data_IF_823961358790
#
_entry.id   IF_823961358790
#
_cell.length_a   1.000
_cell.length_b   1.000
_cell.length_c   1.000
_cell.angle_alpha   90.00
_cell.angle_beta   90.00
_cell.angle_gamma   90.00
#
_symmetry.space_group_name_H-M   'P 1'
#
loop_
_entity.id
_entity.type
_entity.pdbx_description
1 polymer ?
#
# COMPACT_ATOMS: atom_id res chain seq x y z
N UNK A 1 -20.29 -5.32 11.42
CA UNK A 1 -19.73 -6.26 10.68
C UNK A 1 -21.20 -6.66 9.80
N UNK A 2 -21.21 -6.35 8.33
CA UNK A 2 -21.82 -6.86 7.09
C UNK A 2 -20.92 -7.71 6.99
N UNK A 3 -21.84 -8.66 6.28
CA UNK A 3 -21.19 -10.11 5.05
C UNK A 3 -20.67 -9.68 4.36
N UNK A 4 -20.48 -8.79 3.81
CA UNK A 4 -19.41 -8.77 2.42
C UNK A 4 -17.56 -9.23 2.58
N UNK A 5 -17.37 -9.69 1.72
CA UNK A 5 -16.01 -9.59 2.00
C UNK A 5 -15.20 -8.59 1.49
N UNK A 6 -14.56 -8.02 2.04
CA UNK A 6 -13.55 -6.34 2.20
C UNK A 6 -12.94 -6.96 0.18
N UNK A 7 -13.28 -6.05 -0.33
CA UNK A 7 -12.44 -6.10 -1.86
C UNK A 7 -11.50 -6.42 -1.66
N UNK A 8 -10.25 -5.52 -0.99
CA UNK A 8 -8.73 -6.41 -0.76
C UNK A 8 -8.38 -7.88 -0.63
N UNK A 9 -9.55 -8.16 0.63
CA UNK A 9 -9.16 -9.54 0.97
C UNK A 9 -9.45 -10.60 -0.13
N UNK A 10 -10.58 -10.13 -0.59
CA UNK A 10 -11.09 -11.28 -1.95
C UNK A 10 -10.05 -11.09 -3.25
N UNK A 11 -9.38 -9.84 -3.28
CA UNK A 11 -8.17 -9.95 -4.60
C UNK A 11 -7.14 -10.03 -4.02
N UNK A 12 -6.90 -9.99 -2.84
CA UNK A 12 -5.56 -10.90 -2.63
C UNK A 12 -5.29 -12.03 -1.96
N UNK A 13 -6.50 -12.74 -1.49
CA UNK A 13 -6.49 -14.04 -0.67
C UNK A 13 -5.83 -13.98 0.46
N UNK A 14 -5.39 -12.72 1.04
CA UNK A 14 -4.60 -12.90 2.29
C UNK A 14 -5.31 -13.82 3.00
N UNK A 15 -4.03 -14.42 3.95
CA UNK A 15 -4.36 -15.45 5.22
C UNK A 15 -3.86 -15.27 6.45
N UNK A 16 -3.49 -15.51 7.34
CA UNK A 16 -3.24 -15.47 8.60
C UNK A 16 -1.98 -16.17 8.66
N UNK A 17 -1.02 -14.90 8.88
CA UNK A 17 0.18 -14.95 8.77
C UNK A 17 1.16 -14.43 7.41
N UNK A 18 0.35 -14.42 6.51
CA UNK A 18 0.88 -13.90 5.69
C UNK A 18 1.36 -12.41 5.69
N UNK A 19 2.42 -11.80 4.87
CA UNK A 19 3.18 -11.23 4.39
C UNK A 19 2.66 -9.92 3.81
N UNK A 20 2.42 -8.55 3.53
CA UNK A 20 1.59 -7.85 2.98
C UNK A 20 2.16 -5.93 2.99
N UNK A 21 2.62 -6.38 1.78
CA UNK A 21 3.61 -4.95 1.35
C UNK A 21 2.42 -3.60 0.67
N UNK A 22 1.79 -2.80 1.08
CA UNK A 22 1.35 -1.59 0.68
C UNK A 22 2.20 -0.35 -0.44
N UNK A 23 2.87 -0.57 -1.40
CA UNK A 23 3.09 0.12 -1.98
C UNK A 23 2.41 1.78 -2.29
N UNK A 24 1.64 2.28 -2.06
CA UNK A 24 0.82 3.11 -1.74
C UNK A 24 -0.15 3.53 -0.41
N UNK A 25 0.65 3.35 0.64
CA UNK A 25 -0.10 3.25 1.53
C UNK A 25 -1.04 4.61 2.69
N UNK A 26 -1.25 5.65 1.73
CA UNK A 26 -1.88 6.75 1.81
C UNK A 26 -2.07 7.07 2.96
N UNK A 27 -3.36 7.20 3.52
CA UNK A 27 -3.76 6.75 4.80
C UNK A 27 -3.92 5.84 5.54
N UNK A 28 -3.40 4.51 5.02
CA UNK A 28 -3.14 3.56 5.81
C UNK A 28 -4.36 2.73 5.91
N UNK A 29 -5.79 2.91 5.26
CA UNK A 29 -6.80 2.17 5.32
C UNK A 29 -6.97 0.58 4.83
N UNK A 30 -6.57 0.46 3.71
CA UNK A 30 -6.09 -0.70 3.14
C UNK A 30 -4.72 -1.87 3.76
N UNK A 31 -4.08 -1.11 4.57
CA UNK A 31 -3.22 -1.85 5.37
C UNK A 31 -3.25 -2.23 7.19
N UNK A 32 -4.65 -1.56 7.45
CA UNK A 32 -5.04 -1.74 8.55
C UNK A 32 -6.44 -2.87 7.81
N UNK A 33 -7.19 -3.23 6.95
CA UNK A 33 -7.50 -4.45 6.58
C UNK A 33 -6.62 -5.44 6.76
N UNK A 34 -5.50 -5.42 5.67
CA UNK A 34 -4.76 -6.16 5.75
C UNK A 34 -4.19 -6.94 7.14
N UNK A 35 -3.67 -6.09 7.87
CA UNK A 35 -3.57 -6.06 9.25
C UNK A 35 -4.60 -6.70 9.96
N UNK A 36 -5.25 -6.76 9.95
CA UNK A 36 -6.53 -7.48 10.75
C UNK A 36 -7.02 -8.67 9.81
N UNK A 37 -6.51 -8.50 8.43
CA UNK A 37 -6.77 -10.14 8.10
C UNK A 37 -5.72 -11.44 8.11
N UNK A 38 -4.08 -10.63 8.22
CA UNK A 38 -3.36 -11.50 8.53
C UNK A 38 -2.93 -12.25 9.88
N UNK A 39 -3.27 -10.67 10.88
CA UNK A 39 -3.20 -11.15 12.28
C UNK A 39 -2.12 -11.12 12.98
N UNK A 40 -1.68 -10.98 14.11
CA UNK A 40 -0.91 -11.17 15.05
C UNK A 40 0.71 -12.07 15.00
N UNK A 41 0.61 -13.00 14.02
CA UNK A 41 1.30 -13.88 13.62
C UNK A 41 2.44 -13.05 12.02
N UNK A 42 1.13 -12.40 11.13
CA UNK A 42 1.25 -11.67 9.83
C UNK A 42 2.80 -10.55 10.56
N UNK A 43 2.34 -10.17 8.84
CA UNK A 43 3.67 -8.84 8.39
C UNK A 43 3.04 -7.64 7.46
N UNK A 44 2.59 -6.49 8.13
CA UNK A 44 2.13 -5.50 7.28
C UNK A 44 3.24 -3.95 7.37
N UNK A 45 3.39 -4.04 5.91
CA UNK A 45 4.51 -3.10 5.65
C UNK A 45 3.75 -2.10 4.54
N UNK A 46 3.56 -0.66 4.78
CA UNK A 46 3.18 0.02 3.85
C UNK A 46 4.41 1.12 3.55
N UNK A 47 4.65 1.69 2.69
CA UNK A 47 5.36 2.85 1.71
C UNK A 47 4.71 3.69 1.46
N UNK A 48 4.99 4.65 1.85
CA UNK A 48 4.18 6.39 1.39
C UNK A 48 5.60 7.77 1.00
N UNK A 49 5.62 8.07 -0.31
CA UNK A 49 6.57 8.56 -0.68
C UNK A 49 6.34 10.05 -0.04
N UNK A 50 5.19 10.86 0.60
CA UNK A 50 5.31 11.48 0.65
C UNK A 50 5.93 12.08 2.42
N UNK A 51 6.73 12.55 2.79
CA UNK A 51 7.43 12.11 4.24
C UNK A 51 6.61 12.81 5.17
N UNK A 52 5.63 13.71 4.91
CA UNK A 52 4.91 14.17 6.04
C UNK A 52 3.16 13.39 6.31
N UNK A 53 3.31 12.78 4.79
CA UNK A 53 2.10 11.89 4.98
C UNK A 53 2.73 10.79 5.48
N UNK A 54 3.60 10.46 5.45
CA UNK A 54 4.02 9.28 6.18
C UNK A 54 4.59 9.57 7.44
N UNK A 55 4.70 10.87 7.99
CA UNK A 55 5.24 10.66 9.53
C UNK A 55 3.90 10.54 10.49
N UNK A 56 2.53 11.56 9.36
CA UNK A 56 1.23 12.00 10.23
C UNK A 56 0.43 10.51 10.31
N UNK A 57 0.67 9.44 9.23
CA UNK A 57 0.21 8.07 9.27
C UNK A 57 0.87 7.00 10.56
N UNK A 58 1.93 6.91 9.86
CA UNK A 58 2.74 6.36 11.57
C UNK A 58 2.27 6.71 12.65
N UNK A 59 2.36 7.83 12.57
CA UNK A 59 2.18 8.63 14.22
C UNK A 59 0.63 8.05 14.63
N UNK A 60 -0.62 8.82 13.66
CA UNK A 60 -1.91 8.11 13.72
C UNK A 60 -1.97 6.96 13.85
N UNK A 61 -1.44 5.79 13.52
CA UNK A 61 -1.65 4.06 13.65
C UNK A 61 -0.54 4.01 15.01
N UNK A 62 0.08 4.79 15.54
CA UNK A 62 0.55 4.06 16.76
C UNK A 62 -0.05 5.06 18.05
N UNK A 63 -1.06 6.20 18.10
CA UNK A 63 -1.39 6.73 19.03
C UNK A 63 -2.77 7.09 19.18
N UNK A 64 -3.58 6.85 18.11
CA UNK A 64 -4.84 6.55 17.30
C UNK A 64 -5.59 5.33 18.45
N UNK A 65 -6.31 5.69 19.20
CA UNK A 65 -7.77 4.76 20.09
C UNK A 65 -8.82 5.17 19.58
N UNK A 66 -8.95 3.69 18.77
CA UNK A 66 -10.72 3.67 18.10
C UNK A 66 -11.69 3.28 18.96
N UNK A 67 -11.21 2.38 20.42
CA UNK A 67 -12.14 1.73 21.50
C UNK A 67 -12.15 0.35 21.32
N UNK A 68 -11.58 -0.15 19.51
CA UNK A 68 -11.69 -0.97 19.79
C UNK A 68 -10.40 -2.00 19.69
N UNK A 69 -10.16 -2.92 20.90
CA UNK A 69 -8.66 -3.76 20.94
C UNK A 69 -8.09 -4.41 19.80
N UNK A 70 -9.01 -5.01 19.09
CA UNK A 70 -8.57 -5.23 18.01
C UNK A 70 -8.02 -4.66 16.47
N UNK A 71 -8.43 -3.49 16.39
CA UNK A 71 -8.16 -2.26 15.68
C UNK A 71 -7.28 -1.83 15.68
N UNK A 72 -6.70 -1.63 17.23
CA UNK A 72 -5.84 -0.92 17.79
C UNK A 72 -4.76 -1.54 17.81
N UNK A 73 -4.88 -2.76 18.57
CA UNK A 73 -3.59 -3.80 17.65
C UNK A 73 -3.35 -4.11 16.48
N UNK A 74 -4.50 -3.88 15.62
CA UNK A 74 -3.74 -4.51 14.30
C UNK A 74 -3.16 -2.92 13.55
N UNK A 75 -3.78 -1.47 14.33
CA UNK A 75 -2.78 -0.48 13.50
C UNK A 75 -1.41 -0.40 13.94
N UNK A 76 -1.66 -0.96 15.55
CA UNK A 76 0.05 -0.79 16.11
C UNK A 76 1.07 -1.71 15.25
N UNK A 77 0.57 -3.01 14.56
CA UNK A 77 1.33 -3.82 13.75
C UNK A 77 2.13 -3.10 12.16
N UNK A 78 1.56 -1.97 12.12
CA UNK A 78 1.91 -2.00 11.00
C UNK A 78 3.02 -0.89 10.90
N UNK A 79 3.89 -1.12 10.09
CA UNK A 79 5.37 -0.58 9.64
C UNK A 79 5.11 0.18 8.54
N UNK A 80 5.44 1.24 8.92
CA UNK A 80 5.56 2.77 7.64
C UNK A 80 6.97 3.10 7.38
N UNK A 81 7.09 2.82 6.00
CA UNK A 81 8.42 3.17 5.38
C UNK A 81 7.96 4.93 4.24
N UNK A 82 9.04 5.98 4.74
CA UNK A 82 8.87 6.59 3.88
C UNK A 82 9.64 6.38 2.39
N UNK A 83 9.35 6.87 1.61
CA UNK A 83 9.85 6.94 0.18
C UNK A 83 9.52 6.81 -1.20
N UNK A 84 10.07 6.31 -2.48
CA UNK A 84 9.49 6.05 -3.65
C UNK A 84 9.46 4.52 -3.65
N UNK A 85 7.96 3.64 -3.62
CA UNK A 85 8.23 2.26 -3.80
C UNK A 85 8.52 1.61 -4.06
N UNK A 86 9.36 2.00 -6.15
CA UNK A 86 10.02 1.49 -6.86
C UNK A 86 11.60 1.15 -6.02
N UNK A 87 11.96 2.68 -5.51
CA UNK A 87 13.39 2.23 -5.30
C UNK A 87 13.57 1.62 -3.64
N UNK A 88 12.10 1.62 -3.06
CA UNK A 88 12.12 0.59 -1.77
C UNK A 88 12.35 -0.90 -2.15
N UNK A 89 11.55 -1.01 -3.55
CA UNK A 89 11.38 -2.47 -3.91
C UNK A 89 12.51 -3.10 -4.13
N UNK A 90 13.47 -2.07 -5.33
CA UNK A 90 14.50 -2.91 -5.72
C UNK A 90 15.55 -3.31 -4.62
N UNK A 91 15.22 -2.87 -2.51
CA UNK A 91 16.47 -3.06 -2.51
C UNK A 91 15.65 -4.28 -1.36
N UNK A 92 14.48 -4.75 -1.68
CA UNK A 92 13.75 -6.19 -0.80
C UNK A 92 14.44 -7.81 -1.72
N UNK A 93 14.31 -8.17 -1.07
CA UNK A 93 15.17 -9.76 -1.85
C UNK A 93 13.81 -10.38 -2.68
N UNK A 94 14.07 -10.93 -2.99
CA UNK A 94 12.86 -11.69 -3.87
C UNK A 94 12.30 -12.65 -2.96
N UNK A 95 10.75 -12.75 -3.63
CA UNK A 95 9.55 -13.77 -2.31
C UNK A 95 9.93 -13.48 -0.99
N UNK A 96 10.31 -12.43 -0.69
CA UNK A 96 10.34 -11.60 0.66
C UNK A 96 8.51 -11.08 1.55
N UNK A 97 8.13 -11.15 0.29
CA UNK A 97 6.82 -10.58 1.17
C UNK A 97 5.55 -11.56 0.29
N UNK A 98 4.50 -12.12 1.13
CA UNK A 98 3.31 -13.06 0.45
C UNK A 98 2.52 -12.08 -0.80
N UNK A 99 2.69 -10.90 -0.42
CA UNK A 99 1.95 -10.18 -1.36
C UNK A 99 2.25 -8.93 -1.50
N UNK A 100 2.60 -8.30 -2.46
CA UNK A 100 3.09 -6.99 -3.02
C UNK A 100 1.22 -6.00 -4.00
N UNK A 101 1.30 -4.91 -3.12
CA UNK A 101 -0.30 -4.35 -3.55
C UNK A 101 0.18 -2.86 -3.73
N UNK A 102 -0.17 -2.67 -4.88
CA UNK A 102 -0.71 -0.87 -5.40
C UNK A 102 -2.29 -0.90 -5.61
N UNK A 103 -2.79 0.37 -4.95
CA UNK A 103 -3.47 1.19 -4.83
C UNK A 103 -3.21 2.32 -5.82
N UNK A 104 -2.49 2.63 -7.04
CA UNK A 104 -1.77 3.84 -7.49
C UNK A 104 -3.74 4.94 -7.12
N UNK A 105 -3.39 5.50 -6.80
CA UNK A 105 -4.92 7.02 -6.65
C UNK A 105 -4.91 7.01 -8.09
N UNK A 106 -5.67 6.85 -9.26
CA UNK A 106 -5.31 7.02 -10.28
C UNK A 106 -6.10 9.06 -10.53
N UNK A 107 -3.84 9.44 -10.70
CA UNK A 107 -4.67 10.86 -11.39
C UNK A 107 -5.48 10.99 -12.26
N UNK A 108 -6.57 10.49 -12.48
CA UNK A 108 -7.51 11.25 -13.69
C UNK A 108 -7.49 12.78 -13.47
N UNK A 109 -6.64 13.61 -13.98
CA UNK A 109 -6.79 15.47 -13.99
C UNK A 109 -8.03 15.01 -14.77
N UNK A 110 -9.61 15.39 -14.36
CA UNK A 110 -10.50 15.32 -15.37
C UNK A 110 -10.40 16.00 -16.14
N UNK A 111 -10.44 16.16 -17.64
CA UNK A 111 -10.13 16.29 -18.92
C UNK A 111 -10.50 17.73 -19.64
N UNK A 112 -10.63 18.58 -18.56
CA UNK A 112 -11.26 20.17 -19.38
C UNK A 112 -10.78 21.45 -18.49
N UNK A 113 -9.64 21.51 -19.20
CA UNK A 113 -9.20 22.91 -20.22
C UNK A 113 -8.08 22.70 -20.81
N UNK A 114 -7.87 23.04 -21.84
CA UNK A 114 -6.40 23.24 -23.41
C UNK A 114 -5.93 24.58 -23.19
N UNK A 115 -5.99 25.08 -22.04
CA UNK A 115 -4.54 26.37 -21.77
C UNK A 115 -3.63 26.46 -21.22
N UNK A 116 -3.76 24.88 -20.49
CA UNK A 116 -2.12 25.07 -19.52
C UNK A 116 -1.14 23.34 -20.02
N UNK A 117 -0.99 23.75 -21.82
CA UNK A 117 -0.11 22.16 -21.78
C UNK A 117 1.10 22.51 -21.61
N UNK A 118 1.72 23.51 -21.35
CA UNK A 118 3.29 23.66 -21.31
C UNK A 118 3.20 23.36 -20.09
N UNK A 119 2.82 23.80 -19.51
CA UNK A 119 3.08 23.61 -17.97
C UNK A 119 2.70 22.31 -17.21
N UNK A 120 2.38 21.28 -18.11
CA UNK A 120 2.14 19.88 -17.57
C UNK A 120 3.00 18.82 -17.78
N UNK A 121 3.70 19.47 -18.65
CA UNK A 121 5.41 18.68 -19.19
C UNK A 121 6.53 18.80 -17.90
N UNK A 122 6.20 19.88 -17.21
CA UNK A 122 7.25 20.21 -15.97
C UNK A 122 6.10 19.11 -14.48
N UNK A 123 5.28 18.80 -14.71
CA UNK A 123 4.65 18.18 -13.44
C UNK A 123 4.11 16.57 -14.12
N UNK A 124 4.78 16.14 -15.11
CA UNK A 124 4.83 14.86 -15.19
C UNK A 124 5.25 13.77 -14.44
N UNK A 125 5.05 13.71 -13.19
CA UNK A 125 5.52 12.50 -11.97
C UNK A 125 4.71 11.29 -13.25
N UNK A 126 5.84 10.92 -14.14
CA UNK A 126 5.43 9.75 -14.83
C UNK A 126 5.79 8.46 -14.01
N UNK A 127 4.73 7.38 -13.13
CA UNK A 127 5.61 6.66 -12.29
C UNK A 127 5.53 5.77 -13.36
N UNK A 128 6.98 4.95 -12.95
CA UNK A 128 7.30 4.00 -14.16
C UNK A 128 6.56 2.16 -13.82
N UNK A 129 5.38 2.35 -14.48
CA UNK A 129 4.29 1.11 -14.00
C UNK A 129 5.65 -0.16 -14.72
N UNK A 130 6.24 -0.31 -15.41
CA UNK A 130 6.86 -1.40 -15.93
C UNK A 130 8.00 -1.62 -15.02
N UNK A 131 8.51 -0.83 -14.12
CA UNK A 131 9.58 -1.06 -13.35
C UNK A 131 8.93 -1.42 -12.00
N UNK A 132 7.86 -0.69 -11.65
CA UNK A 132 7.26 -1.31 -10.59
C UNK A 132 6.48 -2.65 -10.63
N UNK A 133 5.74 -2.87 -11.86
CA UNK A 133 4.85 -4.82 -12.08
C UNK A 133 6.24 -5.95 -11.56
N UNK A 134 7.19 -4.98 -12.44
CA UNK A 134 8.35 -6.16 -12.73
C UNK A 134 9.07 -6.58 -11.18
N UNK A 135 9.28 -5.35 -10.50
CA UNK A 135 10.11 -5.15 -8.96
C UNK A 135 8.90 -6.17 -8.24
N UNK A 136 7.41 -5.70 -8.34
CA UNK A 136 6.36 -6.29 -7.12
C UNK A 136 6.44 -7.53 -7.61
N UNK A 137 6.29 -8.05 -8.73
CA UNK A 137 6.26 -9.69 -8.99
C UNK A 137 7.90 -10.48 -8.66
N UNK A 138 8.40 -9.58 -8.15
CA UNK A 138 10.12 -10.43 -7.83
C UNK A 138 9.90 -10.63 -6.46
N UNK A 139 9.49 -9.53 -5.61
CA UNK A 139 9.17 -9.18 -4.32
C UNK A 139 8.01 -10.63 -3.84
N UNK A 140 7.03 -10.08 -4.78
CA UNK A 140 5.62 -11.37 -3.84
C UNK A 140 5.92 -12.94 -4.33
N UNK A 141 5.64 -13.57 -3.62
CA UNK A 141 5.51 -15.01 -3.25
C UNK A 141 4.67 -15.48 -4.30
N UNK A 142 3.32 -14.95 -3.80
CA UNK A 142 2.00 -14.86 -4.71
C UNK A 142 1.67 -14.11 -5.38
N UNK A 143 2.12 -15.04 -6.73
CA UNK A 143 2.39 -14.40 -7.95
C UNK A 143 0.95 -14.90 -8.34
N UNK A 144 0.02 -14.15 -8.09
CA UNK A 144 -1.40 -14.68 -9.09
C UNK A 144 -1.37 -13.67 -9.98
N UNK A 145 -2.51 -14.09 -11.06
CA UNK A 145 -2.65 -13.68 -12.36
C UNK A 145 -3.24 -12.35 -12.14
N UNK A 146 -2.83 -11.29 -12.09
CA UNK A 146 -3.07 -10.18 -11.92
C UNK A 146 -3.18 -8.79 -13.24
N UNK A 147 -3.55 -9.87 -14.44
CA UNK A 147 -3.55 -9.38 -15.45
C UNK A 147 -4.86 -9.43 -16.56
#
# INVERSE_FOLDING_TARGET
MRGEKDPLIEATQLQPGDSFLDCTLGLGSDAITASLRVGANGRVVGIEKNPMTALLVREGLNTWETGVREADEAMNRISVVSGDSIEQLKKLSDESFDVVYFDPMFEETIQESSSIAPLRHAAEHHFDHETAVQEALRVARKKKEWF
#
